data_IF_670701930105
#
_entry.id   IF_670701930105
#
_cell.length_a   1.000
_cell.length_b   1.000
_cell.length_c   1.000
_cell.angle_alpha   90.00
_cell.angle_beta   90.00
_cell.angle_gamma   90.00
#
_symmetry.space_group_name_H-M   'P 1'
#
loop_
_entity.id
_entity.type
_entity.pdbx_description
1 polymer ?
#
# COMPACT_ATOMS: atom_id res chain seq x y z
N UNK A 1 19.92 7.78 8.67
CA UNK A 1 18.51 7.46 10.35
C UNK A 1 17.14 7.19 9.48
N UNK A 2 16.65 8.12 9.11
CA UNK A 2 15.14 7.90 8.39
C UNK A 2 14.96 6.85 7.46
N UNK A 3 16.10 6.42 6.31
CA UNK A 3 16.18 5.50 5.66
C UNK A 3 16.37 3.93 6.46
N UNK A 4 17.06 3.87 7.72
CA UNK A 4 17.39 2.82 8.42
C UNK A 4 16.34 2.35 9.29
N UNK A 5 15.77 3.80 10.01
CA UNK A 5 14.22 4.08 10.75
C UNK A 5 13.34 2.89 10.02
N UNK A 6 12.98 3.33 8.76
CA UNK A 6 11.94 2.16 7.75
C UNK A 6 12.19 1.35 7.55
N UNK A 7 13.64 0.82 7.90
CA UNK A 7 14.04 -0.83 7.41
C UNK A 7 13.82 -1.34 8.34
N UNK A 8 13.13 -0.92 10.11
CA UNK A 8 13.47 -1.21 11.34
C UNK A 8 15.08 -2.30 11.34
N UNK A 9 16.09 -1.06 11.70
CA UNK A 9 16.97 -1.53 12.29
C UNK A 9 17.32 -1.33 13.30
N UNK A 10 16.62 -1.97 14.40
CA UNK A 10 17.38 -2.62 15.39
C UNK A 10 18.31 -3.25 14.88
N UNK A 11 19.52 -3.42 15.07
CA UNK A 11 20.38 -3.99 15.20
C UNK A 11 20.48 -5.38 14.41
N UNK A 12 20.77 -6.22 13.14
CA UNK A 12 20.95 -7.25 12.36
C UNK A 12 20.67 -7.21 10.87
N UNK A 13 20.77 -6.16 10.27
CA UNK A 13 20.65 -6.63 9.08
C UNK A 13 22.76 -6.17 8.13
N UNK A 14 23.37 -5.89 9.55
CA UNK A 14 24.45 -5.94 9.32
C UNK A 14 25.20 -7.42 9.59
N UNK A 15 24.26 -8.19 10.63
CA UNK A 15 24.68 -9.87 10.80
C UNK A 15 24.16 -10.89 9.62
N UNK A 16 23.77 -10.21 8.90
CA UNK A 16 23.84 -11.16 7.65
C UNK A 16 24.54 -11.08 6.28
N UNK A 17 24.92 -10.11 6.24
CA UNK A 17 26.52 -9.52 5.02
C UNK A 17 27.47 -9.32 6.05
N UNK A 18 28.68 -10.10 6.26
CA UNK A 18 29.47 -10.03 6.88
C UNK A 18 30.31 -8.31 6.72
N UNK A 19 31.08 -7.96 7.93
CA UNK A 19 31.04 -6.30 7.73
C UNK A 19 32.32 -6.03 6.77
N UNK A 20 32.59 -6.78 6.48
CA UNK A 20 33.57 -7.07 4.79
C UNK A 20 32.89 -6.87 3.23
N UNK A 21 31.87 -7.36 3.22
CA UNK A 21 31.25 -7.19 2.48
C UNK A 21 30.53 -5.58 2.04
N UNK A 22 29.63 -5.43 3.29
CA UNK A 22 28.76 -4.40 3.32
C UNK A 22 29.99 -3.13 3.37
N UNK A 23 31.09 -3.05 3.83
CA UNK A 23 31.79 -1.80 3.54
C UNK A 23 31.81 -1.78 1.71
N UNK A 24 32.17 -3.54 1.14
CA UNK A 24 31.91 -3.37 -0.17
C UNK A 24 31.26 -2.91 -1.00
N UNK A 25 29.82 -3.14 -0.48
CA UNK A 25 28.65 -2.39 -1.10
C UNK A 25 28.58 -1.03 -0.64
N UNK A 26 29.04 -0.58 0.19
CA UNK A 26 29.13 0.98 0.53
C UNK A 26 30.14 1.66 -0.13
N UNK A 27 31.47 1.32 -0.43
CA UNK A 27 32.40 1.52 -1.11
C UNK A 27 31.77 1.57 -2.76
N UNK A 28 31.55 -0.03 -3.02
CA UNK A 28 31.16 -0.14 -4.80
C UNK A 28 29.69 1.21 -5.16
N UNK A 29 28.78 1.16 -4.06
CA UNK A 29 27.74 2.05 -4.73
C UNK A 29 28.23 3.33 -4.00
N UNK A 30 29.12 3.92 -3.46
CA UNK A 30 29.48 5.80 -3.61
C UNK A 30 28.82 6.00 -4.83
N UNK A 31 27.70 6.51 -4.74
CA UNK A 31 26.77 7.02 -5.79
C UNK A 31 27.69 7.38 -6.83
N UNK A 32 27.08 6.41 -7.89
CA UNK A 32 26.49 6.87 -9.42
C UNK A 32 25.16 7.62 -8.84
N UNK A 33 24.85 8.68 -9.02
CA UNK A 33 24.00 9.46 -9.20
C UNK A 33 22.31 8.85 -9.07
N UNK A 34 22.05 7.74 -10.36
CA UNK A 34 21.32 6.66 -10.59
C UNK A 34 21.10 5.78 -10.12
N UNK A 35 21.51 4.83 -9.07
CA UNK A 35 21.14 4.24 -7.96
C UNK A 35 20.53 4.56 -6.39
N UNK A 36 21.16 6.12 -6.45
CA UNK A 36 20.44 7.06 -5.30
C UNK A 36 19.27 7.43 -5.75
N UNK A 37 19.60 7.67 -7.14
CA UNK A 37 18.04 7.98 -7.13
C UNK A 37 16.76 7.53 -6.83
N UNK A 38 16.92 6.15 -7.75
CA UNK A 38 15.92 4.84 -7.84
C UNK A 38 16.14 4.69 -6.56
N UNK A 39 16.89 4.55 -5.39
CA UNK A 39 16.78 4.05 -3.67
C UNK A 39 15.73 5.03 -3.18
N UNK A 40 16.10 6.29 -3.36
CA UNK A 40 14.74 7.51 -2.79
C UNK A 40 13.60 7.15 -3.79
N UNK A 41 13.07 7.02 -4.83
CA UNK A 41 11.93 6.38 -5.58
C UNK A 41 11.28 5.34 -4.61
N UNK A 42 11.95 4.14 -4.57
CA UNK A 42 11.83 3.10 -4.06
C UNK A 42 11.07 3.78 -2.46
N UNK A 43 11.68 4.30 -1.73
CA UNK A 43 11.00 4.63 -0.41
C UNK A 43 10.61 5.90 -0.55
N UNK A 44 10.41 6.85 -1.13
CA UNK A 44 9.36 7.46 -1.41
C UNK A 44 8.28 6.87 -1.89
N UNK A 45 8.01 6.06 -2.84
CA UNK A 45 6.61 4.89 -3.00
C UNK A 45 6.33 4.54 -1.62
N UNK A 46 6.78 3.99 -1.01
CA UNK A 46 6.26 3.20 0.16
C UNK A 46 6.51 4.12 1.56
N UNK A 47 6.62 5.21 1.50
CA UNK A 47 6.19 5.90 2.46
C UNK A 47 4.70 6.95 2.01
N UNK A 48 5.10 7.30 0.69
CA UNK A 48 3.68 7.68 0.23
C UNK A 48 2.35 6.50 0.50
N UNK A 49 2.70 5.36 0.44
CA UNK A 49 1.82 4.60 -0.16
C UNK A 49 1.07 4.32 1.35
N UNK A 50 2.17 4.27 2.39
CA UNK A 50 2.00 4.52 4.19
C UNK A 50 0.87 5.35 4.57
N UNK A 51 1.46 6.65 4.17
CA UNK A 51 0.35 8.53 4.02
C UNK A 51 -1.25 8.21 3.73
N UNK A 52 -1.03 7.60 2.63
CA UNK A 52 -2.46 6.74 1.88
C UNK A 52 -2.62 7.91 0.50
N UNK A 53 -1.21 8.85 0.07
CA UNK A 53 -1.19 9.79 -0.87
C UNK A 53 -0.71 8.78 -2.08
N UNK A 54 -1.71 7.87 -2.65
CA UNK A 54 -1.49 6.79 -4.02
C UNK A 54 -1.56 7.54 -5.17
N UNK A 55 -1.62 8.87 -5.42
CA UNK A 55 -1.24 9.53 -6.14
C UNK A 55 0.70 9.47 -6.84
N UNK A 56 1.39 10.41 -5.56
CA UNK A 56 2.42 10.43 -5.12
C UNK A 56 3.09 8.92 -4.79
N UNK A 57 2.46 7.44 -4.72
CA UNK A 57 2.91 6.56 -4.73
C UNK A 57 3.33 6.12 -5.94
N UNK A 58 2.06 6.33 -6.88
CA UNK A 58 2.26 5.65 -8.67
C UNK A 58 3.10 6.94 -9.20
N UNK A 59 3.30 8.08 -9.16
CA UNK A 59 4.24 8.72 -9.45
C UNK A 59 5.68 8.23 -9.33
N UNK A 60 6.31 7.58 -8.17
CA UNK A 60 7.52 7.14 -7.89
C UNK A 60 7.35 5.67 -8.86
N UNK A 61 6.18 4.96 -8.33
CA UNK A 61 5.96 3.30 -9.31
C UNK A 61 6.52 3.49 -10.15
N UNK A 62 6.31 4.91 -11.20
CA UNK A 62 5.94 4.79 -12.91
C UNK A 62 7.69 5.51 -13.11
N UNK A 63 8.24 6.32 -12.45
CA UNK A 63 9.41 6.49 -12.31
C UNK A 63 10.38 5.26 -12.12
N UNK A 64 10.51 4.96 -11.36
CA UNK A 64 10.50 3.20 -10.90
C UNK A 64 10.65 2.18 -11.90
N UNK A 65 9.24 2.50 -12.82
CA UNK A 65 9.10 1.02 -14.16
C UNK A 65 9.79 1.65 -15.00
N UNK A 66 9.91 3.06 -15.37
CA UNK A 66 10.73 3.65 -16.65
C UNK A 66 11.82 3.26 -16.27
N UNK A 67 12.62 3.12 -15.26
CA UNK A 67 14.13 2.92 -15.13
C UNK A 67 14.62 0.98 -15.14
N UNK A 68 13.50 0.67 -14.56
CA UNK A 68 13.54 -0.67 -14.13
C UNK A 68 13.72 -1.67 -15.57
N UNK A 69 12.84 -0.76 -16.92
CA UNK A 69 13.02 -1.28 -18.50
C UNK A 69 14.17 -1.75 -18.47
N UNK A 70 15.19 -1.31 -17.55
CA UNK A 70 16.93 -1.38 -18.25
C UNK A 70 17.38 -2.91 -17.14
N UNK A 71 16.85 -2.79 -16.27
CA UNK A 71 17.66 -4.54 -15.54
C UNK A 71 17.18 -5.75 -15.57
N UNK A 72 17.65 -6.67 -16.49
CA UNK A 72 17.95 -7.70 -16.67
C UNK A 72 19.32 -7.63 -16.25
N UNK A 73 19.64 -6.88 -16.31
CA UNK A 73 21.48 -6.64 -15.27
C UNK A 73 21.49 -6.65 -13.76
N UNK A 74 22.48 -7.81 -13.50
CA UNK A 74 22.89 -8.19 -11.72
C UNK A 74 22.78 -7.28 -10.78
N UNK A 75 22.37 -5.95 -11.33
CA UNK A 75 23.06 -4.65 -10.31
C UNK A 75 22.02 -4.24 -9.02
N UNK A 76 20.81 -4.52 -9.30
CA UNK A 76 20.06 -4.49 -8.73
C UNK A 76 19.71 -4.94 -7.07
N UNK A 77 19.45 -5.15 -6.07
CA UNK A 77 20.00 -6.23 -5.05
C UNK A 77 18.32 -6.70 -5.15
N UNK A 78 18.59 -8.05 -5.80
CA UNK A 78 17.19 -8.78 -5.75
C UNK A 78 16.32 -8.66 -4.66
N UNK A 79 16.65 -8.08 -3.15
CA UNK A 79 15.61 -7.56 -1.90
C UNK A 79 14.97 -6.06 -3.07
N UNK A 80 15.65 -5.21 -3.09
CA UNK A 80 14.35 -4.28 -3.76
C UNK A 80 13.55 -4.21 -4.59
N UNK A 81 14.08 -5.23 -5.76
CA UNK A 81 13.08 -6.01 -7.06
C UNK A 81 11.94 -6.28 -6.12
N UNK A 82 11.68 -7.23 -5.29
CA UNK A 82 10.78 -8.08 -4.60
C UNK A 82 9.69 -7.12 -4.03
N UNK A 83 10.61 -6.19 -3.13
CA UNK A 83 10.11 -5.08 -2.32
C UNK A 83 9.03 -3.96 -3.34
N UNK A 84 9.95 -3.61 -4.47
CA UNK A 84 9.05 -2.65 -5.26
C UNK A 84 7.98 -3.37 -6.14
N UNK A 85 8.22 -4.75 -6.63
CA UNK A 85 6.49 -5.33 -7.29
C UNK A 85 5.66 -5.95 -5.96
N UNK A 86 5.78 -6.07 -4.85
CA UNK A 86 4.64 -5.90 -4.16
C UNK A 86 4.13 -4.42 -3.71
N UNK A 87 4.58 -3.57 -3.88
CA UNK A 87 3.80 -2.64 -3.81
C UNK A 87 3.05 -1.72 -5.16
N UNK A 88 4.16 -2.13 -5.82
CA UNK A 88 3.77 -2.16 -7.70
C UNK A 88 1.69 -2.68 -7.10
N UNK A 89 1.83 -3.97 -6.82
CA UNK A 89 0.81 -4.42 -6.78
C UNK A 89 -0.37 -4.03 -5.86
N UNK A 90 0.11 -3.54 -4.79
CA UNK A 90 -0.39 -2.45 -3.63
C UNK A 90 -1.34 -1.80 -4.43
N UNK A 91 -0.34 -0.74 -5.00
CA UNK A 91 -0.80 1.05 -5.88
C UNK A 91 -1.62 0.25 -6.67
N UNK A 92 -1.42 -0.91 -7.33
CA UNK A 92 -2.60 -1.11 -8.87
C UNK A 92 -4.03 -1.58 -8.00
N UNK A 93 -4.09 -2.71 -6.85
CA UNK A 93 -5.08 -2.82 -6.24
C UNK A 93 -6.05 -1.51 -5.73
N UNK A 94 -5.32 -0.41 -5.42
CA UNK A 94 -5.63 0.65 -4.31
C UNK A 94 -6.59 1.83 -6.07
N UNK A 95 -5.70 1.66 -7.40
CA UNK A 95 -6.44 2.21 -8.11
C UNK A 95 -7.00 1.74 -8.98
N UNK A 96 -7.22 0.17 -8.44
CA UNK A 96 -8.15 -0.71 -9.26
C UNK A 96 -9.69 -0.35 -8.06
N UNK A 97 -9.83 -0.20 -6.53
CA UNK A 97 -10.47 0.27 -5.84
C UNK A 97 -11.22 1.53 -6.28
N UNK A 98 -10.39 2.26 -6.34
CA UNK A 98 -10.72 4.00 -6.77
C UNK A 98 -11.64 3.87 -8.06
N UNK A 99 -11.40 3.23 -9.22
CA UNK A 99 -11.47 3.57 -10.59
C UNK A 99 -12.17 2.63 -10.91
N UNK A 100 -12.40 1.19 -10.46
CA UNK A 100 -12.72 -0.10 -11.23
C UNK A 100 -12.63 -0.50 -12.22
N UNK A 101 -10.98 0.43 -12.44
CA UNK A 101 -10.86 -0.48 -14.31
C UNK A 101 -10.05 -1.19 -14.18
N UNK A 102 -10.78 -2.29 -14.79
CA UNK A 102 -9.98 -3.66 -15.20
C UNK A 102 -8.81 -3.96 -15.28
N UNK A 103 -8.25 -2.89 -16.12
CA UNK A 103 -6.43 -3.02 -16.20
C UNK A 103 -5.60 -2.70 -15.11
N UNK A 104 -6.02 -2.21 -13.99
CA UNK A 104 -5.36 -1.97 -13.20
C UNK A 104 -5.63 -3.41 -12.03
N UNK A 105 -6.64 -4.26 -11.89
CA UNK A 105 -6.63 -5.51 -11.52
C UNK A 105 -5.81 -6.49 -12.56
N UNK A 106 -5.63 -6.63 -13.84
CA UNK A 106 -5.11 -7.35 -14.42
C UNK A 106 -3.32 -7.12 -13.89
N UNK A 107 -2.85 -5.64 -13.64
CA UNK A 107 -1.61 -5.72 -13.36
C UNK A 107 -1.32 -6.08 -11.92
N UNK A 108 -1.89 -5.75 -10.99
CA UNK A 108 -2.11 -6.15 -9.48
C UNK A 108 -1.96 -7.66 -9.81
N UNK A 109 -2.53 -8.66 -10.32
CA UNK A 109 -2.59 -9.90 -10.50
C UNK A 109 -1.23 -10.21 -10.92
N UNK A 110 -0.98 -9.49 -11.79
CA UNK A 110 0.53 -9.92 -12.69
C UNK A 110 2.03 -9.99 -11.54
N UNK A 111 1.75 -8.61 -10.59
CA UNK A 111 2.51 -8.51 -9.65
C UNK A 111 2.74 -9.52 -8.75
N UNK A 112 1.29 -9.96 -8.26
CA UNK A 112 1.09 -10.94 -7.69
C UNK A 112 1.40 -12.19 -7.64
N UNK A 113 1.68 -12.62 -9.14
CA UNK A 113 1.99 -14.40 -9.69
C UNK A 113 3.24 -14.19 -10.02
N UNK A 114 4.12 -12.91 -10.11
CA UNK A 114 5.44 -12.83 -9.60
C UNK A 114 5.75 -13.18 -8.30
N UNK A 115 5.98 -12.52 -7.53
CA UNK A 115 5.99 -12.72 -6.20
C UNK A 115 5.54 -14.28 -5.72
N UNK A 116 4.72 -14.68 -6.12
CA UNK A 116 4.05 -16.75 -6.14
C UNK A 116 5.24 -17.50 -6.81
N UNK A 117 5.98 -17.07 -7.86
CA UNK A 117 7.01 -18.04 -8.40
C UNK A 117 8.01 -17.61 -7.33
N UNK A 118 8.33 -16.55 -7.03
CA UNK A 118 9.37 -16.29 -6.17
C UNK A 118 9.61 -17.18 -5.02
N UNK A 119 8.20 -16.86 -4.22
CA UNK A 119 7.52 -17.90 -3.11
C UNK A 119 7.90 -19.39 -3.22
N UNK A 120 7.77 -20.06 -4.60
CA UNK A 120 8.11 -21.38 -5.15
C UNK A 120 8.84 -21.27 -5.30
N UNK A 121 10.10 -20.45 -5.62
CA UNK A 121 11.72 -20.81 -5.60
C UNK A 121 12.36 -20.86 -4.47
N UNK A 122 11.49 -20.63 -3.61
CA UNK A 122 12.09 -20.72 -2.16
C UNK A 122 12.62 -19.50 -1.78
N UNK A 123 11.87 -18.33 -1.58
CA UNK A 123 12.33 -16.85 -1.14
C UNK A 123 11.60 -17.05 -0.13
N UNK A 124 12.40 -17.34 1.50
CA UNK A 124 11.73 -17.51 2.49
C UNK A 124 11.45 -16.08 2.88
N UNK A 125 11.72 -14.86 2.76
CA UNK A 125 11.00 -13.46 2.91
C UNK A 125 9.79 -12.95 1.98
N UNK A 126 9.50 -13.39 1.92
CA UNK A 126 8.13 -13.77 0.44
C UNK A 126 6.84 -14.34 0.94
N UNK A 127 6.91 -15.25 1.68
CA UNK A 127 4.93 -16.14 1.81
C UNK A 127 4.41 -14.96 2.90
N UNK A 128 4.95 -13.90 3.40
CA UNK A 128 3.76 -12.90 3.89
C UNK A 128 3.17 -12.48 3.47
N UNK A 129 4.14 -11.41 2.33
CA UNK A 129 4.06 -10.18 1.47
C UNK A 129 2.87 -10.96 0.39
N UNK A 130 2.96 -12.57 -0.18
CA UNK A 130 1.78 -13.44 -0.89
C UNK A 130 0.76 -12.65 0.01
N UNK A 131 0.53 -13.49 1.19
CA UNK A 131 -0.62 -13.21 1.75
C UNK A 131 -1.38 -12.23 2.02
N UNK A 132 -0.16 -11.25 2.06
CA UNK A 132 -0.84 -9.60 2.39
C UNK A 132 -1.53 -9.44 0.57
N UNK A 133 -1.10 -9.58 -0.29
CA UNK A 133 -2.14 -9.31 -1.23
C UNK A 133 -3.08 -10.36 -1.74
N UNK A 134 -2.90 -10.98 -1.24
CA UNK A 134 -4.49 -12.57 -1.19
C UNK A 134 -5.38 -11.96 -0.37
N UNK A 135 -5.13 -11.32 0.65
CA UNK A 135 -6.02 -10.84 1.35
C UNK A 135 -6.51 -9.39 0.99
N UNK A 136 -5.89 -8.74 0.26
CA UNK A 136 -6.15 -7.20 -0.12
C UNK A 136 -6.80 -7.85 -2.12
N UNK A 137 -6.20 -8.42 -2.44
CA UNK A 137 -7.53 -9.10 -3.82
C UNK A 137 -8.42 -9.75 -3.38
N UNK A 138 -8.82 -10.09 -2.38
CA UNK A 138 -10.18 -10.83 -1.71
C UNK A 138 -10.91 -9.57 -1.17
N UNK A 139 -10.50 -8.37 -0.41
CA UNK A 139 -11.16 -7.32 0.11
C UNK A 139 -11.67 -6.14 -0.99
N UNK A 140 -11.24 -6.08 -2.58
CA UNK A 140 -11.66 -5.51 -3.47
C UNK A 140 -13.07 -6.19 -4.20
N UNK A 141 -13.01 -7.84 -4.44
CA UNK A 141 -14.13 -8.18 -4.60
C UNK A 141 -15.21 -8.04 -4.15
N UNK A 142 -15.38 -7.65 -2.81
CA UNK A 142 -16.58 -7.12 -1.99
C UNK A 142 -17.22 -5.73 -2.20
N UNK A 143 -15.62 -5.08 -2.75
CA UNK A 143 -16.32 -3.31 -2.64
C UNK A 143 -16.48 -2.74 -4.03
N UNK A 144 -16.43 -3.44 -4.99
CA UNK A 144 -16.92 -2.75 -6.79
C UNK A 144 -18.12 -3.08 -7.21
N UNK A 145 -19.34 -2.60 -7.14
CA UNK A 145 -20.60 -3.39 -7.27
C UNK A 145 -20.90 -3.69 -8.90
N UNK A 146 -19.89 -2.46 -9.27
CA UNK A 146 -20.18 -2.90 -11.19
C UNK A 146 -19.41 -3.95 -11.80
N UNK A 147 -18.67 -5.13 -10.54
CA UNK A 147 -18.04 -6.19 -11.21
C UNK A 147 -19.06 -7.30 -11.27
N UNK A 148 -19.65 -7.82 -12.73
CA UNK A 148 -20.08 -8.47 -12.52
C UNK A 148 -19.90 -10.16 -12.60
N UNK A 149 -18.79 -10.00 -12.43
CA UNK A 149 -17.45 -10.85 -11.37
C UNK A 149 -17.98 -11.14 -10.00
N UNK A 150 -18.19 -10.26 -9.68
CA UNK A 150 -17.94 -9.95 -8.03
C UNK A 150 -19.09 -11.24 -7.20
N UNK A 151 -20.29 -11.31 -7.73
CA UNK A 151 -20.85 -12.83 -7.39
C UNK A 151 -20.75 -14.43 -7.14
N UNK A 152 -19.36 -14.32 -7.54
CA UNK A 152 -19.06 -15.40 -8.20
C UNK A 152 -17.54 -16.12 -7.21
N UNK A 153 -16.78 -15.23 -6.86
CA UNK A 153 -15.58 -15.31 -6.30
C UNK A 153 -15.09 -16.00 -4.87
N UNK A 154 -15.95 -15.98 -3.82
CA UNK A 154 -15.48 -16.67 -2.10
C UNK A 154 -16.13 -17.89 -2.64
N UNK A 155 -16.77 -18.49 -3.29
CA UNK A 155 -17.30 -19.79 -3.53
C UNK A 155 -16.37 -20.59 -4.36
N UNK A 156 -15.53 -19.72 -5.11
CA UNK A 156 -14.04 -20.84 -5.85
C UNK A 156 -12.90 -20.24 -4.90
N UNK A 157 -13.15 -19.50 -3.74
CA UNK A 157 -11.93 -19.76 -3.18
C UNK A 157 -12.03 -21.20 -1.72
N UNK A 158 -13.64 -21.00 -0.99
CA UNK A 158 -13.99 -22.17 -0.35
C UNK A 158 -13.93 -23.54 -1.09
N UNK A 159 -14.35 -23.57 -2.27
CA UNK A 159 -13.89 -24.65 -3.03
C UNK A 159 -12.06 -25.73 -3.11
N UNK A 160 -11.32 -24.48 -3.30
CA UNK A 160 -10.04 -25.03 -3.32
C UNK A 160 -9.49 -25.37 -2.51
N UNK A 161 -9.79 -25.02 -1.03
CA UNK A 161 -9.38 -25.56 0.08
C UNK A 161 -10.22 -26.85 1.22
N UNK A 162 -10.77 -27.58 0.14
CA UNK A 162 -11.83 -28.74 0.58
C UNK A 162 -10.77 -30.09 0.16
N UNK A 163 -9.95 -30.51 1.48
CA UNK A 163 -9.86 -31.32 1.87
C UNK A 163 -10.76 -32.08 2.87
N UNK A 164 -12.33 -32.16 1.74
CA UNK A 164 -13.40 -32.96 2.34
C UNK A 164 -13.85 -33.13 3.67
N UNK A 165 -13.64 -32.87 5.32
CA UNK A 165 -14.44 -32.71 6.35
C UNK A 165 -15.05 -31.82 7.15
N UNK A 166 -14.96 -30.22 6.43
CA UNK A 166 -15.44 -29.67 7.65
C UNK A 166 -16.37 -28.63 6.72
N UNK A 167 -17.09 -29.47 5.33
CA UNK A 167 -17.96 -28.53 4.94
C UNK A 167 -19.63 -27.65 5.58
N UNK A 168 -19.40 -27.51 7.25
CA UNK A 168 -21.33 -26.98 7.13
C UNK A 168 -20.98 -25.64 8.17
N UNK A 169 -19.76 -25.10 7.85
CA UNK A 169 -19.90 -23.70 8.89
C UNK A 169 -19.82 -22.83 7.27
N UNK A 170 -20.64 -22.31 7.12
CA UNK A 170 -20.82 -21.01 6.00
C UNK A 170 -20.54 -19.90 6.56
N UNK A 171 -18.77 -19.61 6.94
CA UNK A 171 -18.04 -18.69 7.25
C UNK A 171 -18.71 -17.11 6.60
N UNK A 172 -18.90 -16.48 7.06
CA UNK A 172 -19.61 -15.07 6.44
C UNK A 172 -17.82 -14.60 5.75
N UNK A 173 -18.21 -14.20 4.38
CA UNK A 173 -17.33 -13.40 3.73
C UNK A 173 -16.47 -12.49 5.11
N UNK A 174 -16.80 -11.78 5.58
CA UNK A 174 -15.83 -10.90 5.85
C UNK A 174 -15.29 -12.04 7.32
N UNK A 175 -15.36 -12.48 7.86
CA UNK A 175 -14.72 -13.42 8.83
C UNK A 175 -13.58 -14.40 8.28
N UNK A 176 -13.91 -14.79 7.13
CA UNK A 176 -12.85 -15.66 6.03
C UNK A 176 -11.66 -14.49 5.93
N UNK A 177 -12.44 -12.95 5.34
CA UNK A 177 -11.26 -12.03 5.00
C UNK A 177 -10.69 -11.68 6.37
N UNK A 178 -10.88 -11.36 7.34
CA UNK A 178 -10.26 -11.48 8.52
C UNK A 178 -8.77 -12.07 9.17
N UNK A 179 -9.46 -13.65 9.08
CA UNK A 179 -8.60 -14.30 8.98
C UNK A 179 -7.50 -14.49 7.84
N UNK A 180 -7.80 -14.39 7.22
CA UNK A 180 -6.56 -13.84 6.00
C UNK A 180 -5.40 -12.95 6.32
N UNK A 181 -6.17 -11.57 6.99
CA UNK A 181 -5.80 -10.43 7.06
C UNK A 181 -4.67 -10.94 9.11
N UNK A 182 -5.64 -11.62 9.57
CA UNK A 182 -4.40 -12.40 10.94
C UNK A 182 -3.72 -13.16 10.10
N UNK A 183 -3.82 -13.84 10.06
CA UNK A 183 -2.63 -14.73 9.19
C UNK A 183 -1.54 -14.22 8.51
N UNK A 184 -1.62 -13.13 7.31
CA UNK A 184 -0.62 -12.53 7.19
C UNK A 184 -0.07 -11.58 8.17
N UNK A 185 -0.75 -11.53 9.31
CA UNK A 185 -0.08 -10.43 9.90
C UNK A 185 0.80 -10.87 10.90
N UNK A 186 0.61 -12.10 11.60
CA UNK A 186 0.76 -13.19 12.20
C UNK A 186 2.02 -13.50 11.49
N UNK A 187 2.15 -13.99 10.42
CA UNK A 187 3.75 -14.55 9.34
C UNK A 187 4.46 -13.29 9.11
N UNK A 188 4.08 -12.19 9.16
CA UNK A 188 5.20 -11.30 9.10
C UNK A 188 5.62 -11.04 10.31
N UNK A 189 5.44 -11.15 11.31
CA UNK A 189 5.50 -10.43 12.83
C UNK A 189 6.40 -11.53 13.34
N UNK A 190 6.27 -12.82 12.86
CA UNK A 190 6.92 -14.04 13.47
C UNK A 190 8.33 -14.61 12.60
N UNK A 191 8.38 -13.69 11.30
CA UNK A 191 9.34 -13.54 10.46
C UNK A 191 10.31 -12.22 10.87
N UNK A 192 9.68 -11.73 11.85
CA UNK A 192 10.34 -9.85 12.26
C UNK A 192 10.15 -8.93 11.33
N UNK A 193 9.44 -9.24 10.26
CA UNK A 193 9.01 -8.21 9.27
C UNK A 193 7.58 -7.13 9.85
N UNK A 194 8.38 -6.24 11.12
CA UNK A 194 7.04 -5.74 11.64
C UNK A 194 6.53 -4.64 11.11
N UNK A 195 7.26 -4.15 9.38
CA UNK A 195 7.18 -3.04 8.85
C UNK A 195 5.89 -3.75 7.74
N UNK A 196 5.83 -4.86 7.49
CA UNK A 196 4.72 -5.52 6.52
C UNK A 196 3.68 -5.53 7.81
N UNK A 197 3.27 -6.09 8.77
CA UNK A 197 2.42 -6.85 9.71
C UNK A 197 1.96 -5.69 9.99
N UNK A 198 2.64 -4.03 10.26
CA UNK A 198 1.84 -2.61 10.08
C UNK A 198 1.23 -2.87 9.27
N UNK A 199 1.81 -2.34 8.17
CA UNK A 199 1.25 -2.01 6.87
C UNK A 199 -0.32 -3.31 6.54
N UNK A 200 0.13 -4.30 6.57
CA UNK A 200 -1.15 -5.50 6.79
C UNK A 200 -2.01 -4.99 7.52
N UNK A 201 -1.77 -4.82 9.34
CA UNK A 201 -2.74 -3.63 9.70
C UNK A 201 -3.47 -2.61 9.41
N UNK A 202 -2.72 -2.01 8.99
CA UNK A 202 -3.46 -0.75 8.39
C UNK A 202 -4.27 -1.12 7.09
N UNK A 203 -4.01 -1.91 6.04
CA UNK A 203 -4.82 -2.25 5.21
C UNK A 203 -6.11 -2.97 5.75
N UNK A 204 -6.11 -3.94 6.55
CA UNK A 204 -7.26 -4.53 7.27
C UNK A 204 -7.98 -3.68 8.00
N UNK A 205 -7.42 -2.76 8.75
CA UNK A 205 -8.34 -1.34 9.35
C UNK A 205 -9.28 -0.74 8.25
N UNK A 206 -9.18 -1.22 7.14
CA UNK A 206 -9.52 -0.46 5.39
C UNK A 206 -11.01 -1.11 5.47
N UNK A 207 -10.56 -3.03 5.29
CA UNK A 207 -11.03 -3.82 4.37
C UNK A 207 -12.12 -3.96 5.69
N UNK A 208 -11.78 -4.23 6.63
CA UNK A 208 -12.71 -4.79 7.45
C UNK A 208 -13.79 -3.86 8.23
N UNK A 209 -13.56 -2.66 8.92
CA UNK A 209 -14.04 -2.31 9.76
C UNK A 209 -15.30 -2.00 9.12
N UNK A 210 -16.47 -2.13 10.31
CA UNK A 210 -17.91 -1.56 10.39
C UNK A 210 -17.70 -1.52 11.62
N UNK A 211 -16.98 -0.74 12.42
CA UNK A 211 -16.65 -0.36 13.50
C UNK A 211 -15.71 -0.86 14.39
N UNK A 212 -14.86 -1.80 14.60
CA UNK A 212 -13.95 -2.43 15.18
C UNK A 212 -12.35 -1.39 14.77
N UNK A 213 -12.03 -1.13 15.93
CA UNK A 213 -10.59 -0.67 16.14
C UNK A 213 -9.08 -0.93 16.14
N UNK A 214 -9.59 -2.24 16.33
CA UNK A 214 -8.53 -3.70 16.88
C UNK A 214 -7.88 -3.38 15.78
N UNK A 215 -7.69 -3.37 14.44
CA UNK A 215 -6.25 -3.73 13.29
C UNK A 215 -5.58 -2.37 13.77
N UNK A 216 -6.23 -0.92 13.52
CA UNK A 216 -5.54 0.31 13.55
C UNK A 216 -4.88 0.70 15.04
N UNK A 217 -5.42 0.03 15.95
CA UNK A 217 -4.53 0.17 17.25
C UNK A 217 -3.26 -0.89 17.53
N UNK A 218 -3.52 -2.13 16.99
CA UNK A 218 -2.51 -2.81 15.84
C UNK A 218 -1.14 -2.09 15.17
N UNK A 219 -2.02 -1.53 14.23
CA UNK A 219 -1.19 -0.98 13.44
C UNK A 219 -0.06 0.13 14.08
N UNK A 220 -0.95 0.75 15.02
CA UNK A 220 -0.34 2.07 16.05
C UNK A 220 1.05 1.43 16.47
N UNK A 221 0.36 -0.03 17.16
CA UNK A 221 1.61 -0.48 18.32
C UNK A 221 2.96 -1.06 17.28
N UNK A 222 2.67 -1.85 16.07
CA UNK A 222 3.18 -2.10 15.42
C UNK A 222 4.19 -1.38 14.51
N UNK A 223 4.10 -0.02 14.15
CA UNK A 223 4.49 0.77 13.82
C UNK A 223 5.62 1.53 14.89
N UNK A 224 5.35 1.56 16.12
CA UNK A 224 5.71 2.19 17.48
C UNK A 224 7.40 1.01 17.38
N UNK A 225 6.76 -0.25 17.68
CA UNK A 225 7.60 -1.55 17.95
C UNK A 225 8.50 -1.09 16.66
N UNK A 226 8.41 -1.09 15.29
CA UNK A 226 9.44 -0.92 14.32
C UNK A 226 10.14 0.29 13.87
N UNK A 227 9.92 1.30 14.78
CA UNK A 227 10.27 2.77 14.94
C UNK A 227 10.06 3.88 14.11
N UNK A 228 8.79 3.55 13.35
CA UNK A 228 8.24 4.47 12.45
C UNK A 228 7.37 5.81 12.99
N UNK A 229 8.08 6.34 14.13
CA UNK A 229 7.51 7.24 14.78
C UNK A 229 6.52 8.21 13.94
N UNK A 230 7.46 8.73 13.12
CA UNK A 230 6.83 9.71 12.22
C UNK A 230 5.55 9.20 11.41
N UNK A 231 5.86 7.97 10.89
CA UNK A 231 4.55 7.54 10.25
C UNK A 231 3.16 7.60 10.79
N UNK A 232 3.41 7.10 12.63
CA UNK A 232 2.54 6.62 13.11
C UNK A 232 1.94 7.80 13.81
N UNK A 233 2.66 9.06 13.87
CA UNK A 233 2.03 10.10 14.31
C UNK A 233 1.33 11.33 13.39
N UNK A 234 2.09 11.06 11.71
CA UNK A 234 0.87 11.14 10.64
C UNK A 234 -0.41 10.69 10.69
N UNK A 235 -0.33 9.31 10.66
CA UNK A 235 -1.38 8.74 10.88
C UNK A 235 -2.62 8.71 11.91
N UNK A 236 -2.02 9.02 13.08
CA UNK A 236 -3.14 9.76 14.35
C UNK A 236 -3.66 10.91 14.15
N UNK A 237 -3.07 11.90 13.83
CA UNK A 237 -3.49 13.28 13.39
C UNK A 237 -4.15 13.07 12.30
N UNK A 238 -4.12 12.40 11.30
CA UNK A 238 -5.09 12.25 9.85
C UNK A 238 -6.44 11.46 10.59
N UNK A 239 -6.28 10.50 10.77
CA UNK A 239 -7.28 9.74 11.94
C UNK A 239 -8.36 10.80 12.91
N UNK A 240 -7.42 11.66 13.78
CA UNK A 240 -8.62 12.58 15.00
C UNK A 240 -8.89 13.49 13.59
N UNK A 241 -8.08 13.66 12.66
CA UNK A 241 -8.79 14.92 11.46
C UNK A 241 -10.22 14.30 10.96
N UNK A 242 -10.20 13.09 10.45
CA UNK A 242 -11.55 12.55 10.19
C UNK A 242 -12.82 12.37 11.13
N UNK A 243 -12.21 12.47 12.18
CA UNK A 243 -13.10 11.75 13.27
C UNK A 243 -13.68 13.22 13.73
N UNK A 244 -13.34 14.14 13.45
CA UNK A 244 -14.04 15.88 14.03
C UNK A 244 -14.54 16.13 12.91
N UNK A 245 -14.80 15.44 11.79
CA UNK A 245 -15.46 16.02 10.31
C UNK A 245 -16.93 14.92 10.73
N UNK A 246 -16.51 13.91 11.07
CA UNK A 246 -17.82 13.32 11.07
C UNK A 246 -18.47 13.37 12.07
N UNK A 247 -18.13 14.33 13.50
CA UNK A 247 -18.66 14.89 14.79
C UNK A 247 -19.55 16.31 14.43
N UNK A 248 -19.25 17.03 13.19
CA UNK A 248 -19.73 18.30 12.79
C UNK A 248 -20.92 17.84 12.06
N UNK A 249 -20.88 16.97 11.08
CA UNK A 249 -22.06 16.47 10.24
C UNK A 249 -23.08 15.77 11.14
N UNK A 250 -22.93 15.19 12.11
CA UNK A 250 -23.98 14.40 12.83
C UNK A 250 -24.79 15.87 13.75
N UNK A 251 -23.95 16.97 14.30
CA UNK A 251 -24.49 18.38 14.91
C UNK A 251 -25.47 18.96 14.00
N UNK A 252 -25.29 18.98 12.97
CA UNK A 252 -26.07 19.93 11.66
C UNK A 252 -27.44 19.82 11.26
N UNK A 253 -27.69 18.02 11.61
CA UNK A 253 -28.53 17.44 11.12
C UNK A 253 -30.08 17.70 12.02
N UNK A 254 -30.13 18.76 13.39
CA UNK A 254 -31.58 18.47 14.24
C UNK A 254 -31.87 20.34 14.38
N UNK A 255 -31.68 21.04 13.32
CA UNK A 255 -32.68 22.34 12.81
C UNK A 255 -31.92 23.57 12.07
N UNK A 256 -32.88 22.43 10.93
CA UNK A 256 -33.35 24.17 10.44
C UNK A 256 -34.64 23.24 9.29
N UNK A 257 -35.69 23.60 9.99
CA UNK A 257 -36.95 23.68 8.89
C UNK A 257 -36.40 24.68 7.54
N UNK A 258 -36.57 23.76 6.53
CA UNK A 258 -36.47 24.96 5.37
C UNK A 258 -38.00 24.44 4.54
N UNK A 259 -38.61 25.66 5.04
CA UNK A 259 -39.77 26.30 4.05
C UNK A 259 -39.26 26.63 2.91
N UNK A 260 -39.60 26.50 1.74
CA UNK A 260 -39.11 26.45 0.67
C UNK A 260 -38.60 27.38 0.16
N UNK A 261 -37.81 27.93 -0.52
CA UNK A 261 -37.66 28.79 -1.80
C UNK A 261 -36.96 27.93 -2.94
N UNK A 262 -37.23 27.82 -3.70
CA UNK A 262 -37.30 27.79 -5.17
C UNK A 262 -36.81 28.83 -6.00
N UNK A 263 -35.43 29.71 -6.00
CA UNK A 263 -34.39 30.29 -6.91
C UNK A 263 -33.42 29.86 -7.98
N UNK A 264 -34.85 29.72 -9.23
CA UNK A 264 -33.62 29.56 -10.46
C UNK A 264 -33.49 30.66 -10.71
N UNK A 265 -31.94 30.97 -10.35
CA UNK A 265 -30.81 31.96 -11.28
C UNK A 265 -29.87 31.05 -12.59
N UNK A 266 -30.77 31.30 -13.25
CA UNK A 266 -29.74 31.28 -14.74
C UNK A 266 -28.37 32.08 -14.35
N UNK A 267 -27.30 31.00 -14.51
CA UNK A 267 -26.10 32.34 -14.73
C UNK A 267 -25.23 32.15 -15.96
N UNK A 268 -25.78 32.26 -16.97
CA UNK A 268 -25.04 32.58 -18.54
C UNK A 268 -23.40 33.68 -18.81
N UNK A 269 -22.67 33.03 -18.94
CA UNK A 269 -21.54 34.35 -19.31
C UNK A 269 -20.37 34.42 -18.56
N UNK A 270 -19.01 34.02 -18.95
CA UNK A 270 -18.08 35.12 -18.61
C UNK A 270 -16.86 33.95 -18.06
N UNK A 271 -16.48 33.49 -19.00
CA UNK A 271 -14.84 32.70 -18.46
C UNK A 271 -13.73 33.63 -19.50
N UNK A 272 -13.61 34.47 -19.13
CA UNK A 272 -12.08 34.89 -20.17
C UNK A 272 -11.31 33.99 -19.34
N UNK A 273 -10.34 33.48 -20.50
CA UNK A 273 -8.72 32.36 -20.17
C UNK A 273 -7.79 33.90 -19.99
N UNK A 274 -7.41 34.19 -18.80
CA UNK A 274 -6.40 34.99 -18.66
C UNK A 274 -5.21 33.46 -18.35
N UNK A 275 -4.31 33.69 -19.24
CA UNK A 275 -2.99 32.52 -19.01
C UNK A 275 -2.14 33.02 -17.96
N UNK A 276 -2.17 31.60 -17.56
CA UNK A 276 -0.85 31.28 -16.48
C UNK A 276 0.07 30.56 -17.48
N UNK A 277 1.12 31.11 -18.00
CA UNK A 277 2.68 30.09 -18.55
C UNK A 277 3.43 29.79 -17.15
N UNK A 278 3.14 28.84 -17.18
CA UNK A 278 4.26 28.09 -15.93
C UNK A 278 5.49 27.84 -16.92
N UNK A 279 6.71 28.50 -16.73
CA UNK A 279 7.89 28.68 -16.97
C UNK A 279 8.42 27.57 -16.45
N UNK A 280 8.77 26.90 -16.97
CA UNK A 280 9.34 25.54 -16.79
C UNK A 280 11.04 25.16 -16.65
N UNK A 281 11.77 26.41 -16.32
CA UNK A 281 13.31 27.09 -16.20
C UNK A 281 14.04 27.15 -15.10
N UNK A 282 13.23 26.38 -13.97
CA UNK A 282 14.13 26.49 -13.02
C UNK A 282 14.26 25.09 -12.31
N UNK A 283 15.38 24.43 -12.81
CA UNK A 283 15.78 23.66 -12.03
C UNK A 283 17.88 23.44 -12.26
N UNK A 284 17.89 23.68 -11.28
CA UNK A 284 19.37 23.88 -11.10
C UNK A 284 20.62 23.12 -11.41
N UNK A 285 20.95 22.91 -12.36
CA UNK A 285 22.51 22.21 -12.49
C UNK A 285 22.89 22.00 -11.62
N UNK A 286 22.89 20.96 -11.08
CA UNK A 286 24.16 20.52 -9.88
C UNK A 286 25.32 19.37 -10.51
N UNK A 287 26.34 20.71 -11.01
CA UNK A 287 27.65 19.83 -11.74
C UNK A 287 28.34 19.04 -10.49
N UNK A 288 28.55 18.02 -10.72
CA UNK A 288 29.62 17.07 -9.97
C UNK A 288 29.51 16.01 -11.23
#
# INVERSE_FOLDING_TARGET
QTILNLTGESENVLDICTAKETMKYRQKYEWDGKTGLESSWSYGMQIAFFCGDIEKANAYAKNLKHTHTMSTTKRIPWYFGQVRIFFFALISIEKFRKTCKSKYLREAKKYKSQIEEYVREGSINLPHKLQILEAELASVKESCPFSRAGQVSLRTIANMKNSKQDLHKEQNPMHLLQSMYDEAISRSRRSGFLHDAALCALLASRAVNVGDDRYYVMANDLLESWGATAIKTYLMNRRLSLMAVQNTESNTTLGIGSTGYRAKTRFTEGIQKDGLEFSSDDVPFIHS
#
